data_IF_836944639329
#
_entry.id   IF_836944639329
#
_cell.length_a   1.000
_cell.length_b   1.000
_cell.length_c   1.000
_cell.angle_alpha   90.00
_cell.angle_beta   90.00
_cell.angle_gamma   90.00
#
_symmetry.space_group_name_H-M   'P 1'
#
loop_
_entity.id
_entity.type
_entity.pdbx_description
1 polymer ?
#
# COMPACT_ATOMS: atom_id res chain seq x y z
N UNK A 1 8.07 12.96 21.39
CA UNK A 1 6.89 12.10 21.43
C UNK A 1 7.39 11.01 20.28
N UNK A 2 6.86 9.62 20.21
CA UNK A 2 7.00 8.91 18.91
C UNK A 2 6.76 9.57 17.42
N UNK A 3 7.62 9.86 16.13
CA UNK A 3 7.39 10.14 15.16
C UNK A 3 6.68 8.83 14.57
N UNK A 4 5.81 9.26 13.66
CA UNK A 4 4.80 8.55 13.21
C UNK A 4 5.00 8.61 11.29
N UNK A 5 5.34 7.94 10.75
CA UNK A 5 5.44 7.69 9.17
C UNK A 5 3.61 7.23 8.40
N UNK A 6 3.09 8.38 8.13
CA UNK A 6 2.13 7.71 7.51
C UNK A 6 2.08 7.87 5.89
N UNK A 7 2.70 7.06 5.16
CA UNK A 7 3.12 6.34 3.77
C UNK A 7 2.59 6.10 3.32
N UNK A 8 1.82 6.92 1.99
CA UNK A 8 0.99 6.44 0.94
C UNK A 8 1.54 6.42 -0.35
N UNK A 9 1.83 5.33 -0.30
CA UNK A 9 2.22 4.79 -2.23
C UNK A 9 0.77 5.31 -3.15
N UNK A 10 1.29 5.60 -4.13
CA UNK A 10 0.67 7.03 -4.75
C UNK A 10 1.37 6.25 -6.46
N UNK A 11 0.81 5.37 -7.16
CA UNK A 11 1.03 5.09 -8.67
C UNK A 11 -0.17 4.82 -9.13
N UNK A 12 0.03 5.26 -10.90
CA UNK A 12 -0.99 4.87 -12.14
C UNK A 12 -0.74 3.50 -12.25
N UNK A 13 -2.26 2.84 -12.72
CA UNK A 13 -2.13 1.07 -12.37
C UNK A 13 -1.47 1.37 -13.87
N UNK A 14 -0.50 0.24 -14.11
CA UNK A 14 0.31 -0.37 -15.54
C UNK A 14 -0.62 -1.42 -15.63
N UNK A 15 -1.74 -2.22 -14.96
CA UNK A 15 -2.73 -3.07 -15.42
C UNK A 15 -3.49 -2.20 -16.21
N UNK A 16 -4.39 -1.56 -16.07
CA UNK A 16 -4.91 -0.68 -16.16
C UNK A 16 -4.91 -0.16 -17.93
N UNK A 17 -3.29 0.02 -18.02
CA UNK A 17 -2.85 0.90 -19.55
C UNK A 17 -2.65 -0.56 -20.14
N UNK A 18 -1.88 -1.40 -19.78
CA UNK A 18 -2.05 -3.02 -20.51
C UNK A 18 -2.98 -3.69 -21.26
N UNK A 19 -4.17 -3.48 -19.94
CA UNK A 19 -5.35 -4.18 -20.69
C UNK A 19 -6.47 -3.04 -21.54
N UNK A 20 -6.27 -1.82 -21.84
CA UNK A 20 -7.18 -0.71 -22.37
C UNK A 20 -7.72 -0.60 -22.23
N UNK A 21 -8.00 -0.40 -20.36
CA UNK A 21 -8.96 -0.10 -19.58
C UNK A 21 -9.09 1.63 -19.15
N UNK A 22 -7.99 2.07 -18.83
CA UNK A 22 -7.32 3.36 -18.86
C UNK A 22 -6.03 3.40 -19.30
N UNK A 23 -6.12 3.61 -20.95
CA UNK A 23 -4.75 3.98 -22.02
C UNK A 23 -4.37 5.43 -21.75
N UNK A 24 -5.70 6.14 -21.37
CA UNK A 24 -5.48 7.71 -21.14
C UNK A 24 -5.14 8.13 -19.67
N UNK A 25 -4.14 9.18 -19.89
CA UNK A 25 -3.63 9.65 -18.49
C UNK A 25 -4.77 9.82 -17.60
N UNK A 26 -5.65 10.80 -17.69
CA UNK A 26 -6.98 11.64 -16.75
C UNK A 26 -7.47 10.14 -16.53
N UNK A 27 -8.15 9.47 -17.06
CA UNK A 27 -8.68 8.25 -16.79
C UNK A 27 -7.95 7.23 -15.53
N UNK A 28 -6.76 7.10 -16.23
CA UNK A 28 -6.17 6.36 -15.24
C UNK A 28 -5.84 7.11 -13.67
N UNK A 29 -5.66 8.67 -13.75
CA UNK A 29 -5.68 9.37 -12.43
C UNK A 29 -6.90 9.22 -11.54
N UNK A 30 -7.81 9.24 -12.53
CA UNK A 30 -9.12 9.14 -11.82
C UNK A 30 -9.64 7.94 -11.39
N UNK A 31 -9.19 6.83 -11.47
CA UNK A 31 -9.48 5.21 -11.43
C UNK A 31 -8.32 4.85 -10.44
N UNK A 32 -7.29 5.35 -10.46
CA UNK A 32 -5.33 4.48 -9.78
C UNK A 32 -5.41 5.50 -8.18
N UNK A 33 -5.46 6.80 -8.35
CA UNK A 33 -4.93 7.98 -7.66
C UNK A 33 -6.07 8.63 -7.23
N UNK A 34 -7.05 9.27 -7.86
CA UNK A 34 -8.35 10.27 -7.36
C UNK A 34 -9.71 9.38 -6.81
N UNK A 35 -9.18 7.94 -7.15
CA UNK A 35 -10.20 6.97 -6.93
C UNK A 35 -11.72 7.47 -7.01
N UNK A 36 -11.97 8.49 -8.23
CA UNK A 36 -13.31 9.04 -8.89
C UNK A 36 -13.80 7.86 -9.39
N UNK A 37 -15.34 7.60 -9.16
CA UNK A 37 -16.06 7.09 -9.76
C UNK A 37 -17.85 6.80 -9.56
N UNK A 38 -18.48 7.39 -9.98
CA UNK A 38 -20.09 7.45 -9.81
C UNK A 38 -20.72 9.33 -8.69
N UNK A 39 -19.62 9.75 -8.77
CA UNK A 39 -19.48 11.00 -8.05
C UNK A 39 -19.31 11.05 -6.67
N UNK A 40 -18.11 9.66 -6.36
CA UNK A 40 -18.10 9.36 -5.26
C UNK A 40 -15.89 9.57 -5.32
N UNK A 41 -15.55 9.81 -4.20
CA UNK A 41 -14.21 10.03 -4.25
C UNK A 41 -13.61 8.88 -3.06
N UNK A 42 -12.17 8.38 -2.85
CA UNK A 42 -11.97 8.37 -1.77
C UNK A 42 -10.37 7.66 -2.23
N UNK A 43 -9.83 8.51 -2.96
CA UNK A 43 -8.25 8.77 -3.29
C UNK A 43 -7.22 9.73 -2.39
N UNK A 44 -6.67 10.08 -3.50
CA UNK A 44 -4.95 10.97 -2.71
C UNK A 44 -5.91 12.43 -2.01
N UNK A 45 -6.77 12.86 -2.91
CA UNK A 45 -7.30 13.86 -1.91
C UNK A 45 -8.56 13.81 -1.20
N UNK A 46 -8.82 12.96 -1.15
CA UNK A 46 -9.88 12.58 0.24
C UNK A 46 -8.65 11.97 1.26
N UNK A 47 -7.75 11.38 1.14
CA UNK A 47 -6.54 10.93 2.19
C UNK A 47 -5.67 12.47 3.01
N UNK A 48 -5.57 13.03 1.89
CA UNK A 48 -4.73 14.90 2.39
C UNK A 48 -5.94 15.25 2.99
N UNK A 49 -7.45 15.51 2.93
CA UNK A 49 -8.18 16.13 3.25
C UNK A 49 -8.46 15.50 4.89
N UNK A 50 -8.02 14.25 4.73
CA UNK A 50 -8.37 13.64 6.29
C UNK A 50 -7.69 14.47 7.38
N UNK A 51 -6.13 13.61 6.61
CA UNK A 51 -4.69 14.36 7.66
C UNK A 51 -4.85 15.91 7.84
N UNK A 52 -5.01 16.12 7.01
CA UNK A 52 -5.09 17.93 7.01
C UNK A 52 -6.27 18.51 7.94
N UNK A 53 -7.51 17.87 8.26
CA UNK A 53 -8.46 18.11 9.53
C UNK A 53 -7.76 17.52 10.90
N UNK A 54 -6.51 17.10 10.78
CA UNK A 54 -6.04 16.48 12.13
C UNK A 54 -4.54 16.74 12.15
N UNK A 55 -4.27 18.07 11.22
CA UNK A 55 -2.81 18.54 11.16
C UNK A 55 -1.67 17.76 11.17
N UNK A 56 -2.07 16.39 10.25
CA UNK A 56 -1.01 15.50 9.99
C UNK A 56 -0.43 16.05 8.96
N UNK A 57 0.53 16.14 8.46
CA UNK A 57 1.66 16.13 7.32
C UNK A 57 1.76 14.47 7.10
N UNK A 58 1.26 13.94 6.22
CA UNK A 58 1.31 12.78 5.62
C UNK A 58 2.88 12.86 4.41
N UNK A 59 3.38 11.40 4.06
CA UNK A 59 4.66 11.17 3.23
C UNK A 59 3.89 10.44 1.98
N UNK A 60 4.42 11.16 0.77
CA UNK A 60 3.14 10.58 -0.69
C UNK A 60 4.79 10.15 -1.24
N UNK A 61 4.95 8.52 -1.06
CA UNK A 61 5.78 8.02 -2.10
C UNK A 61 5.21 7.67 -3.87
N UNK A 62 5.69 8.81 -4.21
CA UNK A 62 4.92 8.95 -6.19
C UNK A 62 5.64 8.18 -7.09
N UNK A 63 5.46 7.62 -7.92
CA UNK A 63 6.14 6.84 -9.04
C UNK A 63 6.01 7.37 -10.36
N UNK A 64 6.95 8.32 -10.62
CA UNK A 64 7.16 9.38 -11.59
C UNK A 64 6.97 8.24 -12.97
N UNK A 65 7.72 7.23 -12.82
CA UNK A 65 8.10 6.38 -14.25
C UNK A 65 6.67 6.21 -15.18
N UNK A 66 5.38 6.66 -14.79
CA UNK A 66 4.18 6.90 -15.98
C UNK A 66 5.01 8.38 -16.92
N UNK A 67 5.56 9.07 -16.53
CA UNK A 67 6.22 9.74 -17.47
C UNK A 67 6.58 9.26 -18.87
N UNK A 68 7.48 8.15 -19.13
CA UNK A 68 8.11 7.73 -19.97
C UNK A 68 6.84 7.54 -21.36
N UNK A 69 5.68 7.17 -20.77
CA UNK A 69 4.56 6.79 -21.71
C UNK A 69 4.01 8.45 -21.64
N UNK A 70 3.55 8.79 -20.88
CA UNK A 70 2.19 10.14 -20.66
C UNK A 70 2.95 11.51 -20.91
N UNK A 71 4.54 11.47 -20.44
CA UNK A 71 5.30 13.00 -20.29
C UNK A 71 5.01 13.50 -19.01
N UNK A 72 6.18 14.34 -18.53
CA UNK A 72 6.12 15.18 -17.19
C UNK A 72 4.50 15.55 -16.62
N UNK A 73 3.21 15.79 -17.22
CA UNK A 73 2.23 16.23 -17.10
C UNK A 73 1.49 14.93 -15.76
N UNK A 74 2.09 13.69 -16.10
CA UNK A 74 1.46 12.58 -15.57
C UNK A 74 1.81 12.80 -14.23
N UNK A 75 3.10 13.18 -14.03
CA UNK A 75 3.74 13.38 -12.83
C UNK A 75 3.23 14.51 -12.24
N UNK A 76 3.52 16.09 -12.66
CA UNK A 76 2.63 17.16 -12.64
C UNK A 76 1.35 16.81 -11.45
N UNK A 77 1.32 15.59 -12.29
CA UNK A 77 -1.17 16.09 -11.89
C UNK A 77 -1.19 15.19 -10.74
N UNK A 78 -0.21 14.64 -9.99
CA UNK A 78 0.06 13.99 -8.90
C UNK A 78 0.86 14.85 -7.87
N UNK A 79 1.84 15.12 -8.09
CA UNK A 79 3.06 15.97 -7.29
C UNK A 79 2.27 17.29 -7.09
N UNK A 80 1.74 18.22 -7.84
CA UNK A 80 1.05 19.63 -7.17
C UNK A 80 -0.11 19.42 -5.96
N UNK A 81 -0.66 18.77 -6.72
CA UNK A 81 -1.83 18.77 -4.92
C UNK A 81 -1.50 18.21 -3.77
N UNK A 82 -0.48 17.08 -3.88
CA UNK A 82 0.83 17.12 -2.60
C UNK A 82 1.01 18.38 -2.03
N UNK A 83 1.67 18.77 -2.67
CA UNK A 83 2.79 19.99 -2.78
C UNK A 83 1.54 21.22 -1.90
N UNK A 84 0.69 21.68 -2.65
CA UNK A 84 -0.55 21.99 -2.38
C UNK A 84 -1.23 22.53 -0.88
N UNK A 85 -1.11 20.94 -0.44
CA UNK A 85 -2.01 20.43 0.81
C UNK A 85 -0.99 20.36 1.79
N UNK A 86 0.42 20.74 1.38
CA UNK A 86 1.58 21.26 2.09
C UNK A 86 2.26 19.44 3.10
N UNK A 87 1.98 18.78 2.10
CA UNK A 87 2.44 17.20 2.23
C UNK A 87 3.75 17.02 1.81
N UNK A 88 4.38 16.03 2.08
CA UNK A 88 5.69 15.70 1.63
C UNK A 88 5.46 14.48 0.32
N UNK A 89 6.36 14.70 -0.39
CA UNK A 89 6.67 13.87 -1.33
C UNK A 89 8.14 13.53 -1.31
N UNK A 90 7.94 11.64 -1.55
CA UNK A 90 9.18 10.68 -1.63
C UNK A 90 9.06 9.99 -2.56
N UNK A 91 10.33 9.20 -3.39
CA UNK A 91 10.40 8.47 -4.63
C UNK A 91 9.54 7.20 -4.42
N UNK A 92 8.70 7.11 -5.19
CA UNK A 92 8.35 5.77 -5.45
C UNK A 92 8.95 5.15 -6.78
N UNK A 93 9.07 3.71 -7.41
CA UNK A 93 9.40 3.68 -8.93
C UNK A 93 9.05 2.12 -8.87
N UNK A 94 8.12 2.32 -9.98
CA UNK A 94 7.83 0.64 -10.78
C UNK A 94 8.36 0.54 -12.27
N UNK A 95 9.27 -0.25 -11.68
CA UNK A 95 10.16 -0.51 -13.54
C UNK A 95 8.86 -0.62 -14.69
N UNK A 96 7.96 -1.55 -13.78
CA UNK A 96 6.98 -2.16 -14.98
C UNK A 96 6.83 -1.39 -16.44
N UNK A 97 6.79 -0.23 -16.01
CA UNK A 97 6.88 1.06 -17.02
C UNK A 97 7.38 0.78 -18.05
N UNK A 98 9.03 0.34 -17.80
CA UNK A 98 10.14 0.44 -18.78
C UNK A 98 9.33 -0.25 -20.21
N UNK A 99 8.61 -1.10 -19.96
CA UNK A 99 7.85 -2.26 -21.07
C UNK A 99 7.17 -1.08 -22.38
N UNK A 100 6.54 0.03 -21.80
CA UNK A 100 5.54 1.31 -22.60
C UNK A 100 6.33 2.17 -22.97
N UNK A 101 7.56 2.36 -22.28
CA UNK A 101 8.05 3.72 -23.05
C UNK A 101 8.70 4.05 -24.38
N UNK A 102 8.56 5.07 -24.58
CA UNK A 102 8.71 5.48 -25.79
C UNK A 102 10.44 5.53 -26.36
N UNK A 103 10.73 5.89 -25.22
CA UNK A 103 12.55 6.43 -24.75
C UNK A 103 12.71 6.12 -23.47
N UNK A 104 12.99 4.22 -23.74
CA UNK A 104 13.60 3.96 -21.83
C UNK A 104 14.96 4.25 -21.97
N UNK A 105 15.19 5.01 -20.63
CA UNK A 105 16.41 5.42 -19.82
C UNK A 105 17.55 3.87 -20.03
N UNK A 106 17.34 2.82 -20.71
CA UNK A 106 17.94 1.32 -20.38
C UNK A 106 18.00 0.77 -21.71
N UNK A 107 17.87 1.66 -23.25
CA UNK A 107 17.27 0.96 -24.16
C UNK A 107 16.23 0.09 -23.86
N UNK A 108 16.86 -1.36 -24.68
CA UNK A 108 15.26 -2.22 -24.55
C UNK A 108 15.27 -3.32 -23.14
N UNK A 109 15.82 -2.82 -22.39
CA UNK A 109 16.11 -3.49 -20.97
C UNK A 109 14.91 -3.40 -20.40
N UNK A 110 14.06 -4.15 -19.43
CA UNK A 110 12.70 -4.29 -19.02
C UNK A 110 12.50 -5.01 -17.94
N UNK A 111 12.50 -4.68 -16.32
CA UNK A 111 12.11 -5.80 -15.20
C UNK A 111 10.68 -5.35 -14.49
N UNK A 112 10.89 -6.17 -13.39
CA UNK A 112 9.18 -5.87 -12.43
C UNK A 112 9.63 -5.37 -11.95
N UNK A 113 11.18 -5.54 -11.05
CA UNK A 113 11.21 -5.29 -9.79
C UNK A 113 12.89 -4.64 -9.55
N UNK A 114 13.49 -3.49 -9.03
CA UNK A 114 14.58 -3.13 -9.02
C UNK A 114 15.50 -3.72 -8.84
N UNK A 115 15.46 -4.88 -7.95
CA UNK A 115 16.23 -6.31 -8.04
C UNK A 115 16.57 -6.76 -9.17
N UNK A 116 15.83 -6.59 -10.44
CA UNK A 116 16.00 -7.56 -11.68
C UNK A 116 16.70 -6.66 -12.15
N UNK A 117 17.39 -5.73 -12.20
CA UNK A 117 18.43 -4.84 -12.69
C UNK A 117 19.76 -4.86 -12.02
N UNK A 118 20.82 -4.39 -13.05
CA UNK A 118 22.20 -4.36 -12.40
C UNK A 118 22.15 -3.25 -11.39
N UNK A 119 23.40 -2.82 -10.33
CA UNK A 119 23.25 -1.40 -9.56
C UNK A 119 23.33 -0.52 -10.83
N UNK A 120 23.90 -0.20 -11.83
CA UNK A 120 24.21 0.98 -12.55
C UNK A 120 22.95 1.37 -12.99
N UNK A 121 22.26 0.15 -13.46
CA UNK A 121 20.72 0.32 -13.96
C UNK A 121 19.78 0.84 -13.06
N UNK A 122 20.06 0.57 -12.07
CA UNK A 122 19.07 1.04 -10.53
C UNK A 122 19.43 1.97 -10.40
N UNK A 123 20.51 2.28 -10.30
CA UNK A 123 21.07 4.12 -10.42
C UNK A 123 20.44 4.99 -11.25
N UNK A 124 20.81 4.63 -12.71
CA UNK A 124 20.35 5.28 -13.62
C UNK A 124 18.77 5.12 -13.47
N UNK A 125 17.94 4.44 -13.20
CA UNK A 125 16.50 4.63 -13.06
C UNK A 125 15.81 5.43 -11.92
N UNK A 126 16.87 5.57 -10.99
CA UNK A 126 16.54 6.38 -10.00
C UNK A 126 16.96 7.37 -9.59
N UNK A 127 17.84 7.74 -10.81
CA UNK A 127 18.20 9.81 -11.00
C UNK A 127 16.96 10.07 -11.87
N UNK A 128 17.10 9.22 -12.99
CA UNK A 128 15.55 9.22 -14.01
C UNK A 128 14.42 10.08 -13.36
N UNK A 129 14.07 9.05 -12.50
CA UNK A 129 12.98 9.27 -11.80
C UNK A 129 12.98 10.50 -10.46
N UNK A 130 13.82 10.40 -9.86
CA UNK A 130 13.89 11.79 -9.33
C UNK A 130 14.12 13.12 -10.06
N UNK A 131 14.68 13.15 -10.77
CA UNK A 131 14.58 14.27 -11.62
C UNK A 131 12.99 14.91 -12.09
N UNK A 132 12.20 13.71 -12.75
CA UNK A 132 10.73 14.42 -12.48
C UNK A 132 10.28 14.59 -11.74
N UNK A 133 10.48 13.84 -10.46
CA UNK A 133 9.64 14.41 -9.45
C UNK A 133 9.87 16.19 -9.10
N UNK A 134 11.68 16.46 -9.18
CA UNK A 134 11.92 17.84 -8.91
C UNK A 134 11.30 18.87 -10.39
N UNK A 135 11.47 18.22 -11.38
CA UNK A 135 10.49 18.77 -12.44
C UNK A 135 8.92 19.69 -12.21
N UNK A 136 8.31 18.74 -11.33
CA UNK A 136 6.98 18.92 -10.65
C UNK A 136 7.37 19.64 -9.71
N UNK A 137 8.22 19.92 -9.16
CA UNK A 137 8.28 20.67 -8.41
C UNK A 137 8.59 20.49 -6.68
N UNK A 138 8.60 19.35 -6.68
CA UNK A 138 8.91 18.68 -5.07
C UNK A 138 10.90 18.74 -5.32
N UNK A 139 10.87 19.33 -3.54
CA UNK A 139 11.91 18.53 -3.38
C UNK A 139 12.79 17.36 -4.25
N UNK A 140 14.49 17.34 -4.05
CA UNK A 140 15.07 16.30 -4.19
C UNK A 140 14.65 15.29 -3.07
N UNK A 141 13.81 14.07 -3.26
CA UNK A 141 13.49 13.38 -2.63
C UNK A 141 14.89 12.77 -1.76
N UNK A 142 14.56 12.38 -0.07
CA UNK A 142 15.21 11.77 0.52
C UNK A 142 14.94 10.62 1.15
N UNK A 143 13.92 10.44 0.31
CA UNK A 143 13.21 8.84 1.08
C UNK A 143 12.88 7.91 -0.02
N UNK A 144 12.90 6.64 -0.64
CA UNK A 144 12.72 5.90 -1.61
C UNK A 144 12.09 4.65 -1.37
N UNK A 145 10.90 4.54 -2.20
CA UNK A 145 10.61 2.84 -1.78
C UNK A 145 10.17 2.37 -3.20
N UNK A 146 10.42 1.06 -3.43
CA UNK A 146 10.82 0.44 -4.38
C UNK A 146 9.27 -0.76 -4.58
N UNK A 147 8.80 -0.13 -6.26
CA UNK A 147 7.46 -0.91 -6.39
C UNK A 147 7.79 -2.21 -5.93
N UNK A 148 6.54 -3.12 -5.82
CA UNK A 148 5.90 -4.20 -5.25
C UNK A 148 6.96 -4.52 -3.73
N UNK A 149 7.87 -3.71 -3.50
CA UNK A 149 9.15 -4.10 -2.57
C UNK A 149 10.16 -4.62 -3.08
N UNK A 150 10.61 -4.86 -4.62
CA UNK A 150 11.03 -5.36 -5.36
C UNK A 150 12.43 -4.81 -5.15
N UNK A 151 13.09 -4.26 -3.76
CA UNK A 151 14.42 -4.35 -3.98
C UNK A 151 15.45 -4.96 -3.64
N UNK A 152 17.26 -4.65 -3.38
CA UNK A 152 18.06 -5.60 -2.81
C UNK A 152 19.14 -5.06 -2.72
N UNK A 153 20.23 -5.24 -1.83
CA UNK A 153 20.86 -4.54 -1.10
C UNK A 153 22.06 -3.56 -2.79
N UNK A 154 21.96 -3.93 -3.97
CA UNK A 154 22.21 -2.96 -4.79
C UNK A 154 21.44 -1.94 -5.17
N UNK A 155 19.98 -1.86 -4.71
CA UNK A 155 19.23 -0.54 -4.45
C UNK A 155 19.49 0.45 -3.90
N UNK A 156 19.83 -0.16 -2.24
CA UNK A 156 20.73 0.32 -0.82
C UNK A 156 21.89 1.14 -1.54
N UNK A 157 22.88 0.76 -2.55
CA UNK A 157 24.23 1.26 -3.06
C UNK A 157 23.84 2.03 -3.70
N UNK A 158 22.54 1.41 -5.14
CA UNK A 158 22.47 3.03 -5.95
C UNK A 158 21.67 4.59 -5.45
N UNK A 159 20.71 4.12 -4.38
CA UNK A 159 20.25 5.13 -3.60
C UNK A 159 21.27 5.93 -2.98
N UNK A 160 22.38 5.35 -2.06
CA UNK A 160 23.40 5.80 -2.11
C UNK A 160 24.29 6.87 -3.30
N UNK A 161 24.34 6.34 -4.26
CA UNK A 161 25.01 7.06 -5.23
C UNK A 161 24.51 8.14 -5.68
N UNK A 162 22.81 8.49 -5.66
CA UNK A 162 21.78 9.57 -6.32
C UNK A 162 21.73 9.99 -4.86
N UNK A 163 22.59 10.30 -3.57
CA UNK A 163 22.62 11.03 -2.82
C UNK A 163 20.97 10.90 -1.67
N UNK A 164 20.03 9.62 -1.94
CA UNK A 164 19.25 9.64 -0.91
C UNK A 164 19.62 8.82 -0.01
N UNK A 165 18.89 9.19 1.46
CA UNK A 165 19.11 8.86 2.34
C UNK A 165 18.40 7.93 3.45
N UNK A 166 17.40 7.77 3.06
CA UNK A 166 16.63 6.70 3.39
C UNK A 166 16.03 5.26 2.50
N UNK A 167 15.64 4.32 2.61
CA UNK A 167 14.65 3.69 1.93
C UNK A 167 13.66 2.83 2.72
N UNK A 168 12.22 2.52 2.16
CA UNK A 168 11.70 2.55 3.01
C UNK A 168 10.89 1.17 2.07
N UNK A 169 11.41 0.32 1.83
CA UNK A 169 11.61 -1.16 1.09
C UNK A 169 11.04 -2.47 1.86
N UNK A 170 11.88 -2.66 2.96
CA UNK A 170 11.50 -3.89 3.89
C UNK A 170 10.66 -3.95 4.24
N UNK A 171 9.28 -4.78 4.08
CA UNK A 171 8.05 -4.82 4.28
C UNK A 171 8.51 -5.88 5.47
N UNK A 172 8.71 -5.75 6.82
CA UNK A 172 8.85 -6.80 7.54
C UNK A 172 7.76 -7.53 8.45
N UNK A 173 6.50 -6.99 7.87
CA UNK A 173 5.04 -7.97 8.34
C UNK A 173 4.61 -8.86 7.06
N UNK A 174 5.59 -8.76 6.13
CA UNK A 174 5.22 -9.66 4.92
C UNK A 174 6.17 -11.15 4.46
N UNK A 175 5.91 -12.14 4.37
CA UNK A 175 6.38 -13.28 3.68
C UNK A 175 6.83 -13.46 2.05
N UNK A 176 7.48 -14.14 1.89
CA UNK A 176 7.30 -14.60 0.01
C UNK A 176 7.04 -13.25 -0.44
N UNK A 177 7.92 -12.30 -0.26
CA UNK A 177 8.36 -11.03 -1.39
C UNK A 177 9.16 -10.88 -1.83
N UNK A 178 8.73 -9.81 -3.19
CA UNK A 178 10.18 -9.33 -3.79
C UNK A 178 11.22 -8.97 -3.39
N UNK A 179 10.80 -8.46 -1.93
CA UNK A 179 12.03 -7.57 -1.31
C UNK A 179 13.40 -8.97 -0.89
N UNK A 180 14.86 -8.74 -1.59
CA UNK A 180 15.92 -9.20 -1.26
C UNK A 180 17.10 -8.63 -0.71
N UNK A 181 16.69 -7.02 0.24
CA UNK A 181 17.27 -7.37 1.41
C UNK A 181 17.67 -8.01 2.29
N UNK A 182 19.13 -8.04 2.97
CA UNK A 182 18.89 -9.19 3.85
C UNK A 182 18.81 -8.43 5.14
N UNK A 183 17.24 -9.13 5.90
CA UNK A 183 17.05 -8.75 6.96
C UNK A 183 15.75 -9.89 7.38
N UNK A 184 15.60 -10.14 8.78
CA UNK A 184 14.77 -11.13 9.15
C UNK A 184 13.71 -10.39 9.38
N UNK A 185 12.38 -11.74 8.76
CA UNK A 185 11.39 -10.89 9.02
C UNK A 185 10.68 -10.73 10.40
N UNK A 186 10.05 -9.64 10.52
CA UNK A 186 9.76 -8.75 11.78
C UNK A 186 10.70 -8.07 12.33
N UNK A 187 11.60 -7.85 11.64
CA UNK A 187 12.18 -6.86 11.80
C UNK A 187 12.48 -5.55 11.68
N UNK A 188 11.59 -5.09 12.49
CA UNK A 188 11.49 -2.87 12.71
C UNK A 188 12.27 -1.81 12.64
N UNK A 189 13.29 -2.78 13.27
CA UNK A 189 14.74 -1.65 13.86
C UNK A 189 15.45 -1.12 12.28
N UNK A 190 15.39 0.24 12.10
CA UNK A 190 16.25 1.02 11.64
C UNK A 190 17.63 0.00 11.16
N UNK A 191 18.25 0.11 10.11
CA UNK A 191 19.76 0.19 9.87
C UNK A 191 20.43 0.68 8.86
N UNK A 192 21.48 0.71 8.87
CA UNK A 192 22.41 1.19 8.09
C UNK A 192 23.07 0.43 7.44
N UNK A 193 22.65 0.46 5.98
CA UNK A 193 23.61 -0.01 4.59
C UNK A 193 23.99 1.01 3.91
N UNK A 194 25.59 1.34 3.67
CA UNK A 194 26.83 2.34 3.29
C UNK A 194 25.96 3.61 3.93
N UNK A 195 25.39 4.96 2.85
CA UNK A 195 25.00 5.74 3.58
C UNK A 195 23.41 5.78 3.75
N UNK A 196 22.58 4.87 3.32
CA UNK A 196 21.52 4.98 3.35
C UNK A 196 20.97 4.18 4.82
N UNK A 197 19.65 4.52 5.79
CA UNK A 197 19.23 4.13 6.41
C UNK A 197 17.81 3.55 6.15
N UNK A 198 17.90 2.07 6.09
CA UNK A 198 16.59 1.47 5.80
C UNK A 198 15.81 2.01 7.48
N UNK A 199 14.69 1.84 6.90
CA UNK A 199 13.23 2.39 7.12
C UNK A 199 12.47 1.05 6.99
N UNK A 200 12.16 0.36 8.20
CA UNK A 200 11.24 -0.78 7.66
C UNK A 200 9.64 -0.53 7.66
N UNK A 201 8.95 -0.64 7.20
CA UNK A 201 7.56 -1.15 7.03
C UNK A 201 7.31 -1.70 8.67
N UNK A 202 6.77 -1.31 9.57
CA UNK A 202 6.16 -1.67 10.81
C UNK A 202 5.87 -3.00 10.80
N UNK A 203 5.80 -4.26 11.47
CA UNK A 203 5.05 -5.23 11.69
C UNK A 203 4.22 -4.89 12.80
N UNK A 204 3.50 -6.39 13.21
CA UNK A 204 2.70 -6.53 14.75
C UNK A 204 2.63 -8.04 14.81
N UNK A 205 3.00 -8.30 15.62
CA UNK A 205 3.20 -10.51 16.41
C UNK A 205 1.55 -10.02 15.95
N UNK A 206 1.55 -11.75 15.20
CA UNK A 206 0.35 -12.21 14.93
C UNK A 206 -0.11 -13.73 15.74
N UNK A 207 -0.96 -14.24 15.98
CA UNK A 207 -1.12 -15.90 16.20
C UNK A 207 -0.06 -16.78 16.16
N UNK A 208 0.35 -17.45 16.29
CA UNK A 208 1.18 -18.86 16.09
C UNK A 208 2.24 -18.40 15.63
N UNK A 209 2.79 -17.38 16.50
CA UNK A 209 4.33 -16.95 15.87
C UNK A 209 4.08 -16.20 14.39
N UNK A 210 3.24 -15.93 13.68
CA UNK A 210 3.22 -15.13 12.47
C UNK A 210 3.84 -13.68 13.18
N UNK A 211 3.57 -13.02 12.18
CA UNK A 211 3.63 -11.34 11.43
C UNK A 211 2.77 -10.62 11.08
N UNK A 212 1.85 -9.78 10.89
CA UNK A 212 1.23 -8.82 9.96
C UNK A 212 1.69 -7.65 9.67
N UNK A 213 1.71 -7.22 8.59
CA UNK A 213 2.29 -5.83 7.53
C UNK A 213 1.78 -4.80 8.37
N UNK A 214 2.25 -3.46 8.58
CA UNK A 214 1.63 -2.53 9.35
C UNK A 214 1.14 -1.33 8.06
N UNK A 215 -0.35 -1.96 7.56
CA UNK A 215 -0.98 -1.37 6.74
C UNK A 215 -2.12 -1.24 6.64
N UNK A 216 -2.77 0.20 6.35
CA UNK A 216 -4.49 0.64 6.75
C UNK A 216 -4.93 -0.60 6.53
N UNK A 217 -5.06 -0.94 5.26
CA UNK A 217 -6.03 -2.01 5.15
C UNK A 217 -5.97 -3.55 5.69
N UNK A 218 -4.48 -3.74 6.24
CA UNK A 218 -4.21 -5.17 7.21
C UNK A 218 -5.21 -4.91 8.54
N UNK A 219 -4.27 -3.44 8.96
CA UNK A 219 -4.72 -3.26 10.44
C UNK A 219 -5.94 -2.72 10.86
N UNK A 220 -6.74 -3.03 12.48
CA UNK A 220 -7.84 -2.44 12.38
C UNK A 220 -7.46 -1.59 13.49
N UNK A 221 -7.97 -0.35 13.36
CA UNK A 221 -7.54 1.23 14.15
C UNK A 221 -7.32 0.80 15.74
N UNK A 222 -7.42 0.16 16.55
CA UNK A 222 -7.34 -0.57 17.75
C UNK A 222 -5.70 -0.94 17.94
N UNK A 223 -5.60 -1.91 16.45
CA UNK A 223 -4.18 -2.64 16.57
C UNK A 223 -3.45 -1.33 16.11
N UNK A 224 -3.76 -0.33 14.97
CA UNK A 224 -2.63 0.74 15.07
C UNK A 224 -2.25 1.59 16.28
N UNK A 225 -3.29 1.45 17.02
CA UNK A 225 -3.02 2.72 18.09
C UNK A 225 -2.67 1.67 19.31
N UNK A 226 -3.02 0.64 19.32
CA UNK A 226 -1.78 -0.33 20.55
C UNK A 226 -0.42 -0.12 20.03
N UNK A 227 0.06 -0.41 18.45
CA UNK A 227 0.94 -0.33 18.02
C UNK A 227 1.72 0.74 18.06
N UNK A 228 1.61 1.60 17.75
CA UNK A 228 2.04 3.26 17.85
C UNK A 228 2.04 3.36 19.52
N UNK A 229 1.43 3.13 20.26
CA UNK A 229 1.31 2.93 22.11
C UNK A 229 2.29 1.90 22.25
N UNK A 230 3.14 0.81 22.26
CA UNK A 230 3.82 0.21 22.26
C UNK A 230 5.07 0.14 21.71
N UNK A 231 5.28 0.89 20.35
CA UNK A 231 6.29 1.35 19.91
C UNK A 231 7.22 2.25 20.97
N UNK A 232 5.78 3.67 21.03
CA UNK A 232 6.52 4.47 22.44
C UNK A 232 7.18 4.05 23.12
N UNK A 233 6.06 3.13 24.05
CA UNK A 233 6.71 2.74 25.37
C UNK A 233 8.02 1.81 24.97
N UNK A 234 8.29 1.10 24.14
CA UNK A 234 9.75 0.81 23.79
C UNK A 234 10.81 1.38 23.09
N UNK A 235 10.51 2.87 23.13
CA UNK A 235 11.20 4.06 22.41
C UNK A 235 11.54 3.75 21.07
N UNK A 236 11.09 3.42 20.01
CA UNK A 236 11.28 3.21 19.20
C UNK A 236 11.37 4.47 18.12
N UNK A 237 12.16 4.49 17.28
CA UNK A 237 13.09 5.77 16.96
C UNK A 237 12.17 6.56 16.01
N UNK A 238 11.31 5.42 14.78
CA UNK A 238 10.01 6.02 14.64
C UNK A 238 9.26 4.78 14.27
N UNK A 239 7.96 5.11 13.61
CA UNK A 239 7.11 3.70 13.09
C UNK A 239 6.90 4.19 11.37
N UNK A 240 6.93 3.57 10.87
CA UNK A 240 6.09 3.60 9.30
C UNK A 240 5.11 2.76 9.36
N UNK A 241 3.74 3.58 8.74
CA UNK A 241 2.85 2.47 8.45
C UNK A 241 2.14 3.31 6.94
N UNK A 242 2.20 1.98 6.11
CA UNK A 242 1.75 1.85 4.58
C UNK A 242 0.13 2.19 4.44
N UNK A 243 -0.21 2.89 3.34
CA UNK A 243 -1.49 3.08 2.89
C UNK A 243 -1.24 2.95 1.22
N UNK A 244 -1.85 2.40 0.16
CA UNK A 244 -2.07 3.35 -0.66
C UNK A 244 -3.04 4.42 -1.41
N UNK A 245 -2.65 5.37 -2.22
CA UNK A 245 -4.02 6.43 -2.40
C UNK A 245 -5.28 5.32 -2.84
N UNK A 246 -5.07 4.42 -3.69
CA UNK A 246 -6.43 3.54 -3.95
C UNK A 246 -7.08 2.55 -3.08
N UNK A 247 -6.42 2.51 -1.39
CA UNK A 247 -6.72 1.33 -0.65
C UNK A 247 -8.11 1.64 -0.07
N UNK A 248 -8.50 3.00 -0.10
CA UNK A 248 -9.98 3.26 0.94
C UNK A 248 -11.10 3.02 -0.37
N UNK A 249 -10.70 2.45 -1.71
CA UNK A 249 -11.38 2.57 -2.75
C UNK A 249 -11.42 0.99 -3.66
N UNK A 250 -12.75 0.33 -3.69
CA UNK A 250 -12.88 -0.86 -4.55
C UNK A 250 -12.87 -0.52 -6.12
N UNK A 251 -11.69 -0.33 -6.66
CA UNK A 251 -11.41 0.25 -8.27
C UNK A 251 -12.41 -1.01 -8.71
N UNK A 252 -12.62 -1.97 -8.67
CA UNK A 252 -13.34 -2.79 -9.61
C UNK A 252 -14.98 -2.35 -10.11
N UNK A 253 -15.51 -2.01 -8.27
CA UNK A 253 -16.86 -1.95 -8.22
C UNK A 253 -16.90 -0.11 -8.38
N UNK A 254 -16.30 0.57 -8.27
CA UNK A 254 -16.16 1.64 -8.53
C UNK A 254 -17.29 2.31 -7.10
N UNK A 255 -16.60 2.06 -5.89
CA UNK A 255 -17.04 2.53 -4.86
C UNK A 255 -16.11 2.23 -3.76
N UNK A 256 -16.08 3.81 -2.93
CA UNK A 256 -15.53 3.44 -1.68
C UNK A 256 -15.74 2.25 -0.28
N UNK A 257 -14.41 1.81 0.05
CA UNK A 257 -14.52 1.42 1.25
C UNK A 257 -14.88 1.84 2.47
N UNK A 258 -16.06 2.02 2.79
CA UNK A 258 -16.07 2.60 4.37
C UNK A 258 -15.55 1.97 5.48
N UNK A 259 -15.22 0.79 5.62
CA UNK A 259 -14.85 0.13 6.82
C UNK A 259 -12.96 0.83 6.71
N UNK A 260 -12.24 0.85 5.64
CA UNK A 260 -10.64 1.40 5.19
C UNK A 260 -11.11 2.92 5.62
N UNK A 261 -12.11 3.59 4.93
CA UNK A 261 -12.04 5.22 5.31
C UNK A 261 -12.32 5.77 6.86
N UNK A 262 -13.39 4.76 7.38
CA UNK A 262 -13.06 4.27 9.01
C UNK A 262 -12.07 4.36 10.02
N UNK A 263 -11.28 3.30 9.13
CA UNK A 263 -10.04 2.83 9.93
C UNK A 263 -8.59 3.93 9.72
N UNK A 264 -9.03 4.51 8.44
CA UNK A 264 -7.55 6.15 8.39
C UNK A 264 -8.31 7.17 8.98
N UNK A 265 -9.49 7.28 8.94
CA UNK A 265 -9.86 8.15 9.61
C UNK A 265 -9.54 8.42 11.46
N UNK A 266 -9.95 7.08 11.69
CA UNK A 266 -9.71 7.04 12.81
C UNK A 266 -8.55 6.92 13.85
N UNK A 267 -7.30 6.35 12.62
CA UNK A 267 -5.46 6.12 12.60
C UNK A 267 -5.11 8.26 13.19
N UNK A 268 -6.14 9.00 12.20
CA UNK A 268 -5.70 10.25 11.50
C UNK A 268 -6.22 11.48 13.05
N UNK A 269 -7.43 11.04 13.53
CA UNK A 269 -8.30 11.53 14.49
C UNK A 269 -8.00 10.97 16.16
N UNK A 270 -6.96 9.84 15.77
CA UNK A 270 -6.17 9.64 17.25
C UNK A 270 -4.55 10.25 17.18
N UNK A 271 -4.04 9.86 16.35
CA UNK A 271 -2.79 10.96 15.68
C UNK A 271 -2.84 12.33 16.68
N UNK A 272 -3.39 13.36 16.11
CA UNK A 272 -4.29 14.41 15.75
C UNK A 272 -4.38 14.88 17.09
N UNK A 273 -4.46 13.89 17.97
CA UNK A 273 -4.70 14.25 19.77
C UNK A 273 -4.14 13.47 20.29
N UNK A 274 -2.83 12.82 20.02
CA UNK A 274 -2.60 12.07 20.71
C UNK A 274 -0.71 12.95 21.79
N UNK A 275 -0.62 12.78 22.71
CA UNK A 275 0.46 13.22 23.36
C UNK A 275 1.53 12.31 23.62
N UNK A 276 1.59 11.23 22.87
CA UNK A 276 2.53 10.19 22.75
C UNK A 276 3.33 10.11 21.45
N UNK A 277 2.48 10.64 20.48
CA UNK A 277 3.22 10.08 18.88
C UNK A 277 2.70 11.45 18.02
N UNK A 278 3.59 11.54 17.22
CA UNK A 278 3.12 13.07 16.41
C UNK A 278 3.42 12.15 14.54
N UNK A 279 2.40 12.71 14.15
CA UNK A 279 2.32 12.48 12.02
C UNK A 279 3.95 13.49 11.88
N UNK A 280 4.97 12.67 11.08
CA UNK A 280 5.92 13.54 10.77
C UNK A 280 6.64 13.16 9.50
N UNK A 281 7.16 13.37 8.48
CA UNK A 281 8.11 13.04 7.58
C UNK A 281 9.46 12.74 7.28
N UNK A 282 9.95 12.48 6.41
CA UNK A 282 11.71 12.19 6.81
C UNK A 282 12.21 13.18 6.74
N UNK A 283 11.91 14.57 6.45
CA UNK A 283 12.81 16.19 6.04
C UNK A 283 12.97 16.28 7.79
N UNK A 284 12.22 16.31 8.68
CA UNK A 284 12.14 16.26 10.11
C UNK A 284 12.55 14.76 10.36
N UNK A 285 12.69 13.52 10.05
CA UNK A 285 13.16 12.29 10.69
C UNK A 285 14.99 12.65 10.95
N UNK A 286 15.40 12.07 12.65
CA UNK A 286 16.63 12.15 12.66
C UNK A 286 17.01 10.61 13.50
N UNK A 287 16.07 9.73 13.54
CA UNK A 287 16.08 8.53 12.90
C UNK A 287 17.59 7.86 13.06
N UNK A 288 18.23 7.74 13.82
CA UNK A 288 19.94 7.18 13.71
C UNK A 288 19.49 5.45 14.13
N UNK A 289 19.92 4.81 13.35
CA UNK A 289 20.09 3.30 13.46
C UNK A 289 20.87 3.13 14.86
N UNK A 290 20.52 2.66 16.07
CA UNK A 290 21.24 2.07 17.20
C UNK A 290 21.52 0.58 17.19
N UNK A 291 21.86 -0.12 16.74
CA UNK A 291 21.61 -1.56 16.66
C UNK A 291 20.68 -2.63 17.34
N UNK A 292 19.90 -1.61 18.26
CA UNK A 292 19.16 -2.86 19.31
C UNK A 292 17.54 -3.36 18.41
N UNK A 293 17.13 -4.81 18.76
CA UNK A 293 16.29 -5.30 17.97
C UNK A 293 15.06 -4.46 18.78
N UNK A 294 13.77 -4.54 17.67
CA UNK A 294 12.51 -3.09 18.59
C UNK A 294 11.69 -4.40 18.35
N UNK A 295 11.15 -4.87 19.77
CA UNK A 295 10.58 -5.99 19.74
C UNK A 295 8.47 -5.56 19.47
N UNK A 296 8.41 -6.54 18.52
CA UNK A 296 6.76 -6.09 18.19
C UNK A 296 5.76 -6.27 18.96
N UNK A 297 4.59 -5.30 18.70
CA UNK A 297 3.34 -5.43 19.21
C UNK A 297 2.84 -6.96 20.03
N UNK A 298 3.15 -7.46 20.96
CA UNK A 298 2.61 -8.97 21.19
C UNK A 298 0.83 -9.18 20.64
N UNK A 299 0.59 -10.36 20.10
CA UNK A 299 -0.43 -10.63 19.49
C UNK A 299 -1.89 -10.34 20.55
N UNK A 300 -2.98 -9.89 20.51
CA UNK A 300 -4.22 -10.24 21.47
C UNK A 300 -5.02 -10.66 20.99
N UNK A 301 -5.93 -11.75 21.70
CA UNK A 301 -6.91 -12.51 20.89
C UNK A 301 -8.25 -11.59 20.67
N UNK A 302 -8.65 -10.65 21.74
CA UNK A 302 -9.35 -9.83 21.97
C UNK A 302 -9.62 -8.94 20.47
N UNK A 303 -8.50 -8.11 20.53
CA UNK A 303 -8.46 -7.45 19.07
C UNK A 303 -8.44 -8.21 18.10
N UNK A 304 -7.77 -9.22 18.02
CA UNK A 304 -8.07 -10.19 16.59
C UNK A 304 -9.74 -10.03 16.47
N UNK A 305 -10.26 -10.94 17.21
CA UNK A 305 -11.83 -11.30 17.47
C UNK A 305 -12.45 -10.36 17.16
N UNK A 306 -12.52 -8.81 17.55
CA UNK A 306 -13.41 -8.06 17.34
C UNK A 306 -12.67 -7.31 16.00
N UNK A 307 -11.91 -7.40 15.20
CA UNK A 307 -11.60 -7.31 14.03
C UNK A 307 -12.11 -8.08 13.14
N UNK A 308 -12.55 -9.46 13.52
CA UNK A 308 -12.88 -10.40 12.51
C UNK A 308 -14.16 -10.08 12.41
N UNK A 309 -15.26 -9.90 13.59
CA UNK A 309 -16.32 -9.46 13.98
C UNK A 309 -16.97 -8.39 12.99
N UNK A 310 -16.28 -7.38 13.04
CA UNK A 310 -16.46 -5.73 11.76
C UNK A 310 -16.06 -6.10 10.58
N UNK A 311 -15.00 -7.04 10.40
CA UNK A 311 -15.14 -7.33 8.53
C UNK A 311 -16.29 -8.34 8.47
N UNK A 312 -16.76 -9.18 8.89
CA UNK A 312 -18.00 -10.39 8.69
C UNK A 312 -19.51 -9.48 9.06
N UNK A 313 -19.63 -8.28 9.87
CA UNK A 313 -21.00 -7.79 9.74
C UNK A 313 -20.68 -6.75 8.55
N UNK A 314 -19.29 -6.19 7.94
CA UNK A 314 -19.84 -5.17 6.71
C UNK A 314 -19.46 -6.01 5.69
N UNK A 315 -19.15 -7.66 5.62
CA UNK A 315 -19.09 -8.19 4.30
C UNK A 315 -20.50 -8.67 3.78
N UNK A 316 -21.30 -9.29 5.53
CA UNK A 316 -22.48 -9.62 5.54
C UNK A 316 -23.51 -8.42 5.00
N UNK A 317 -23.60 -7.04 5.47
CA UNK A 317 -24.34 -6.17 5.19
C UNK A 317 -23.61 -5.48 3.36
N UNK A 318 -22.84 -6.11 2.81
CA UNK A 318 -22.34 -5.71 1.43
C UNK A 318 -23.02 -6.86 0.72
N UNK A 319 -22.80 -8.03 1.11
CA UNK A 319 -23.48 -9.28 0.76
C UNK A 319 -25.42 -9.02 0.80
N UNK A 320 -25.85 -8.69 1.90
CA UNK A 320 -27.20 -9.05 1.99
C UNK A 320 -27.71 -7.32 0.83
N UNK A 321 -26.97 -6.56 0.75
CA UNK A 321 -27.50 -5.69 -0.43
C UNK A 321 -26.91 -6.05 -2.13
N UNK A 322 -26.31 -7.05 -2.49
CA UNK A 322 -26.39 -7.51 -3.41
C UNK A 322 -27.39 -8.68 -3.93
N UNK A 323 -28.35 -9.43 -2.89
CA UNK A 323 -29.53 -10.44 -3.02
C UNK A 323 -30.88 -9.10 -2.70
N UNK A 324 -30.69 -8.31 -3.54
CA UNK A 324 -32.21 -7.78 -3.91
C UNK A 324 -31.99 -7.71 -5.17
N UNK A 325 -33.37 -8.26 -5.92
CA UNK A 325 -33.72 -8.60 -7.25
C UNK A 325 -34.08 -7.55 -7.44
N UNK A 326 -33.86 -7.19 -8.45
CA UNK A 326 -34.25 -6.02 -9.79
C UNK A 326 -35.69 -6.18 -9.71
N UNK A 327 -36.73 -5.30 -9.65
CA UNK A 327 -38.19 -5.78 -10.29
C UNK A 327 -38.39 -6.46 -11.84
N UNK A 328 -38.98 -7.11 -11.73
CA UNK A 328 -38.94 -8.09 -13.30
C UNK A 328 -39.20 -7.37 -14.17
N UNK A 329 -38.46 -7.57 -15.49
CA UNK A 329 -39.25 -7.12 -17.05
C UNK A 329 -39.15 -8.76 -17.30
N UNK A 330 -40.32 -9.21 -17.34
CA UNK A 330 -40.62 -10.59 -18.48
C UNK A 330 -40.90 -10.15 -20.20
N UNK A 331 -40.00 -11.26 -20.52
CA UNK A 331 -39.81 -11.48 -22.21
C UNK A 331 -39.17 -12.53 -22.55
N UNK A 332 -39.67 -13.40 -22.95
CA UNK A 332 -39.73 -15.15 -24.17
C UNK A 332 -38.64 -15.79 -23.50
N UNK A 333 -38.50 -16.85 -23.64
CA UNK A 333 -37.61 -18.04 -24.09
C UNK A 333 -38.24 -17.87 -25.92
N UNK A 334 -36.76 -17.98 -26.41
CA UNK A 334 -36.82 -19.42 -27.60
C UNK A 334 -35.78 -20.19 -27.45
N UNK A 335 -35.92 -21.42 -27.88
CA UNK A 335 -35.15 -22.65 -27.28
C UNK A 335 -33.71 -22.93 -28.81
N UNK A 336 -32.79 -22.90 -28.35
CA UNK A 336 -32.21 -24.17 -30.03
C UNK A 336 -30.56 -23.97 -29.58
N UNK A 337 -30.15 -25.45 -29.48
CA UNK A 337 -29.25 -25.95 -29.85
C UNK A 337 -27.95 -25.80 -29.35
N UNK A 338 -27.29 -27.22 -28.59
CA UNK A 338 -25.92 -28.04 -27.88
C UNK A 338 -25.13 -27.61 -29.08
N UNK A 339 -23.75 -26.98 -28.35
CA UNK A 339 -22.67 -27.86 -29.20
C UNK A 339 -21.33 -28.00 -27.62
N UNK A 340 -20.82 -29.20 -27.60
CA UNK A 340 -19.60 -29.47 -26.75
C UNK A 340 -18.96 -28.35 -26.51
N UNK A 341 -18.32 -28.34 -25.09
CA UNK A 341 -16.79 -28.88 -25.11
C UNK A 341 -16.57 -28.64 -23.34
N UNK A 342 -17.07 -30.01 -22.24
CA UNK A 342 -16.69 -29.95 -20.94
C UNK A 342 -15.36 -30.81 -21.22
N UNK A 343 -14.29 -30.09 -20.73
CA UNK A 343 -12.59 -30.27 -20.33
C UNK A 343 -12.00 -29.47 -20.51
N UNK A 344 -12.24 -28.39 -19.22
CA UNK A 344 -10.31 -27.59 -18.27
C UNK A 344 -10.80 -27.39 -17.18
N UNK A 345 -10.03 -28.14 -16.39
CA UNK A 345 -9.65 -27.77 -15.00
C UNK A 345 -8.99 -26.91 -15.38
N UNK A 346 -9.45 -26.02 -14.77
CA UNK A 346 -9.18 -24.36 -15.32
C UNK A 346 -8.02 -23.73 -13.76
N UNK A 347 -7.56 -24.64 -12.81
CA UNK A 347 -7.37 -23.90 -12.00
C UNK A 347 -6.17 -22.23 -11.75
N UNK A 348 -7.42 -21.49 -11.77
CA UNK A 348 -7.10 -19.90 -12.04
C UNK A 348 -5.90 -19.70 -10.96
N UNK A 349 -4.96 -19.57 -11.73
CA UNK A 349 -3.36 -19.11 -10.92
C UNK A 349 -3.84 -17.33 -10.84
N UNK A 350 -3.74 -16.76 -9.88
CA UNK A 350 -4.28 -15.41 -9.58
C UNK A 350 -2.42 -14.79 -9.34
N UNK A 351 -2.31 -14.01 -10.38
CA UNK A 351 -0.89 -12.89 -10.50
C UNK A 351 -0.46 -12.61 -9.13
N UNK A 352 0.67 -12.57 -8.73
CA UNK A 352 1.03 -12.01 -7.43
C UNK A 352 1.46 -10.51 -6.92
N UNK A 353 -0.01 -9.56 -7.16
CA UNK A 353 -0.32 -8.06 -7.02
C UNK A 353 -1.27 -7.85 -6.14
N UNK A 354 -2.12 -8.87 -5.84
CA UNK A 354 -3.08 -8.57 -4.68
C UNK A 354 -2.47 -9.84 -3.39
N UNK A 355 -1.94 -9.31 -2.44
CA UNK A 355 -1.64 -10.23 -1.00
C UNK A 355 -2.95 -9.31 -0.20
N UNK A 356 -4.07 -9.52 -0.42
CA UNK A 356 -5.24 -9.49 0.49
C UNK A 356 -5.14 -10.60 1.24
N UNK A 357 -4.50 -10.58 2.15
CA UNK A 357 -4.76 -11.82 3.09
C UNK A 357 -5.69 -13.28 2.91
N UNK A 358 -5.64 -14.34 2.55
CA UNK A 358 -6.37 -15.13 2.04
C UNK A 358 -7.07 -15.37 3.18
N UNK A 359 -6.58 -15.38 4.31
CA UNK A 359 -7.42 -15.93 5.43
C UNK A 359 -8.67 -14.46 5.66
N UNK A 360 -8.58 -13.40 4.57
CA UNK A 360 -9.85 -12.64 5.36
C UNK A 360 -11.39 -13.09 4.69
N UNK A 361 -11.43 -13.90 3.38
CA UNK A 361 -12.11 -14.48 2.46
C UNK A 361 -12.63 -15.82 2.93
N UNK A 362 -12.16 -16.78 3.71
CA UNK A 362 -12.68 -17.81 4.11
C UNK A 362 -13.39 -17.86 5.83
N UNK A 363 -14.74 -16.97 5.52
CA UNK A 363 -15.50 -16.56 7.36
C UNK A 363 -16.48 -17.79 7.11
N UNK A 364 -16.27 -18.47 6.28
CA UNK A 364 -17.55 -20.11 6.78
C UNK A 364 -16.84 -20.94 6.95
N UNK A 365 -15.44 -21.60 7.03
CA UNK A 365 -14.98 -22.54 8.27
C UNK A 365 -14.89 -22.18 9.31
N UNK A 366 -14.55 -20.68 9.87
CA UNK A 366 -14.86 -19.98 11.55
C UNK A 366 -16.28 -20.27 11.21
N UNK A 367 -17.03 -20.22 10.89
CA UNK A 367 -18.63 -20.07 11.45
C UNK A 367 -18.90 -21.76 11.75
N UNK A 368 -18.80 -22.32 11.17
CA UNK A 368 -19.07 -23.57 11.12
C UNK A 368 -18.52 -24.47 12.20
N UNK A 369 -17.25 -24.38 12.73
CA UNK A 369 -16.36 -24.86 13.60
C UNK A 369 -17.03 -24.08 15.17
N UNK A 370 -17.17 -22.74 14.73
CA UNK A 370 -17.76 -22.04 16.00
C UNK A 370 -19.57 -22.29 16.21
N UNK A 371 -20.08 -23.12 15.45
CA UNK A 371 -21.35 -22.94 16.05
C UNK A 371 -21.40 -24.57 16.33
N UNK A 372 -20.56 -25.29 16.01
CA UNK A 372 -20.42 -26.80 16.35
C UNK A 372 -19.91 -26.56 17.65
N UNK A 373 -19.06 -25.70 18.02
CA UNK A 373 -18.26 -25.75 19.49
C UNK A 373 -19.76 -24.64 20.96
N UNK A 374 -20.89 -24.51 20.21
CA UNK A 374 -21.14 -23.86 20.55
C UNK A 374 -23.29 -24.80 20.97
N UNK A 375 -23.04 -26.01 19.96
CA UNK A 375 -23.98 -27.11 19.64
C UNK A 375 -23.89 -28.16 20.76
N UNK A 376 -22.28 -28.47 20.89
CA UNK A 376 -22.01 -29.36 22.07
C UNK A 376 -22.02 -28.89 23.18
N UNK A 377 -22.79 -27.86 23.87
CA UNK A 377 -22.69 -27.53 25.08
C UNK A 377 -24.13 -27.21 25.66
N UNK A 378 -24.97 -27.75 25.51
CA UNK A 378 -26.14 -27.56 26.16
C UNK A 378 -26.69 -29.76 26.69
#
# INVERSE_FOLDING_TARGET
>A
MLPVLITIDTEYSEDFYARGVARDCSRNFDLAIACRARGQEAGIHYQMDVMARHGIRGVFFVDPMPALVWGQEAVDRVVQPILEHGHEVQLHLHTEWLRFAKENPLGDRTGRNMRDFTREEQRILVAYAADRLVAAGAAFPRAFRAGNYGADDNTLRALSDCGILYDSSFPAGLQDTECSIVQAIGACAPFRQNNVVEMPIAAIAARNGGVRHGQVAALSAREMQAAITHAHAHKWPAMVLVSHSFELFDRHNARPLRLMKRRFEALCAWLGRSSIATGTGFEGLTAEPDGRALPLMPHNPVRTLHRMAKQAMINWGYGAKSLRPAPGGAGRNVDGQAEKDRTLSGKLRYPAMFVFDRAALNTNEFLAEFLCKLAGAA
#
